data_IF_077228479626
#
_entry.id   IF_077228479626
#
_cell.length_a   1.000
_cell.length_b   1.000
_cell.length_c   1.000
_cell.angle_alpha   90.00
_cell.angle_beta   90.00
_cell.angle_gamma   90.00
#
_symmetry.space_group_name_H-M   'P 1'
#
loop_
_entity.id
_entity.type
_entity.pdbx_description
1 polymer ?
#
# COMPACT_ATOMS: atom_id res chain seq x y z
N UNK A 1 7.90 22.68 25.22
CA UNK A 1 9.13 23.76 25.01
C UNK A 1 8.84 24.90 24.03
N UNK A 2 9.39 26.02 24.00
CA UNK A 2 9.39 27.13 22.85
C UNK A 2 10.62 27.10 21.80
N UNK A 3 10.30 27.38 20.64
CA UNK A 3 11.39 27.61 19.83
C UNK A 3 11.08 28.33 18.86
N UNK A 4 12.06 29.21 18.72
CA UNK A 4 12.06 30.12 17.20
C UNK A 4 12.56 29.12 15.95
N UNK A 5 11.72 28.67 15.03
CA UNK A 5 12.14 28.67 13.35
C UNK A 5 11.96 29.60 12.27
N UNK A 6 13.08 29.34 11.54
CA UNK A 6 12.95 30.17 10.23
C UNK A 6 12.21 29.28 9.37
N UNK A 7 11.47 29.99 8.43
CA UNK A 7 10.40 29.65 7.93
C UNK A 7 10.71 30.46 6.65
N UNK A 8 9.91 29.95 5.62
CA UNK A 8 9.98 30.98 4.42
C UNK A 8 8.53 31.23 4.55
N UNK A 9 8.40 32.86 3.99
CA UNK A 9 7.27 33.39 4.06
C UNK A 9 6.08 32.69 3.38
N UNK A 10 6.41 32.24 2.26
CA UNK A 10 5.29 31.46 1.18
C UNK A 10 4.58 30.11 1.70
N UNK A 11 5.67 29.77 2.38
CA UNK A 11 5.12 28.60 3.46
C UNK A 11 4.41 28.56 4.63
N UNK A 12 4.77 29.77 5.03
CA UNK A 12 4.35 30.63 6.54
C UNK A 12 2.80 30.36 6.25
N UNK A 13 2.66 31.48 5.10
CA UNK A 13 0.85 31.61 4.74
C UNK A 13 0.28 30.40 4.38
N UNK A 14 0.63 29.38 3.58
CA UNK A 14 0.37 28.30 3.18
C UNK A 14 -0.13 27.38 4.21
N UNK A 15 0.99 27.16 5.01
CA UNK A 15 0.71 26.48 6.16
C UNK A 15 -0.61 26.76 6.99
N UNK A 16 -0.61 28.13 7.55
CA UNK A 16 -1.67 29.27 7.96
C UNK A 16 -2.96 28.76 7.65
N UNK A 17 -3.20 29.28 6.04
CA UNK A 17 -4.07 28.76 5.45
C UNK A 17 -4.90 27.23 5.73
N UNK A 18 -4.14 26.55 5.58
CA UNK A 18 -4.78 24.85 5.80
C UNK A 18 -4.68 24.94 7.12
N UNK A 19 -3.68 25.69 8.17
CA UNK A 19 -4.03 25.40 9.71
C UNK A 19 -5.61 25.65 9.98
N UNK A 20 -6.20 26.91 9.38
CA UNK A 20 -7.08 27.74 9.19
C UNK A 20 -8.40 26.88 9.02
N UNK A 21 -8.39 26.62 7.58
CA UNK A 21 -9.09 25.31 7.07
C UNK A 21 -9.31 24.05 7.86
N UNK A 22 -8.42 23.79 8.45
CA UNK A 22 -8.56 22.20 9.37
C UNK A 22 -9.02 23.03 11.10
N UNK A 23 -9.53 23.84 10.88
CA UNK A 23 -9.57 24.27 12.51
C UNK A 23 -8.30 24.00 13.52
N UNK A 24 -7.57 24.39 13.19
CA UNK A 24 -6.79 24.12 13.94
C UNK A 24 -5.55 25.20 14.28
N UNK A 25 -4.82 25.21 15.50
CA UNK A 25 -4.03 26.67 15.78
C UNK A 25 -2.50 25.87 14.43
N UNK A 26 -1.96 26.83 14.46
CA UNK A 26 -0.54 26.99 13.12
C UNK A 26 0.47 26.09 14.03
N UNK A 27 0.57 26.19 15.50
CA UNK A 27 1.64 25.57 16.17
C UNK A 27 0.88 23.87 16.41
N UNK A 28 -0.08 23.58 16.46
CA UNK A 28 -0.69 22.48 16.16
C UNK A 28 -0.70 21.89 14.98
N UNK A 29 -0.81 22.48 14.35
CA UNK A 29 -0.67 22.14 12.72
C UNK A 29 1.09 21.67 12.13
N UNK A 30 1.92 22.59 12.44
CA UNK A 30 3.30 21.91 12.30
C UNK A 30 3.87 21.20 13.55
N UNK A 31 3.35 20.57 14.67
CA UNK A 31 3.37 19.51 15.55
C UNK A 31 2.87 18.38 14.40
N UNK A 32 1.67 18.45 14.70
CA UNK A 32 1.03 16.96 13.57
C UNK A 32 1.86 16.69 12.64
N UNK A 33 2.33 17.62 11.52
CA UNK A 33 3.39 17.55 10.14
C UNK A 33 4.69 17.02 10.56
N UNK A 34 5.34 17.35 11.44
CA UNK A 34 6.51 16.67 12.19
C UNK A 34 6.06 15.58 12.70
N UNK A 35 5.19 15.09 13.27
CA UNK A 35 5.03 13.62 14.12
C UNK A 35 4.99 12.88 12.67
N UNK A 36 4.16 13.32 11.74
CA UNK A 36 3.35 12.47 10.42
C UNK A 36 5.19 12.05 9.67
N UNK A 37 5.86 13.03 9.61
CA UNK A 37 7.23 12.88 8.96
C UNK A 37 8.20 12.22 9.80
N UNK A 38 8.26 11.84 10.43
CA UNK A 38 8.72 11.59 11.64
C UNK A 38 8.40 9.75 11.99
N UNK A 39 6.82 9.48 12.50
CA UNK A 39 6.88 8.30 12.11
C UNK A 39 6.62 7.62 10.63
N UNK A 40 6.68 8.65 9.52
CA UNK A 40 7.38 8.18 8.04
C UNK A 40 8.81 7.80 8.28
N UNK A 41 9.28 6.70 9.39
CA UNK A 41 10.61 6.30 8.91
C UNK A 41 10.98 6.13 7.82
N UNK A 42 11.91 6.43 6.83
CA UNK A 42 12.00 5.71 5.60
C UNK A 42 11.55 3.94 5.58
N UNK A 43 11.15 3.56 4.94
CA UNK A 43 10.72 2.14 4.60
C UNK A 43 12.41 1.44 4.69
N UNK A 44 12.76 0.94 5.64
CA UNK A 44 13.83 0.48 5.16
C UNK A 44 14.33 -0.30 3.81
N UNK A 45 15.15 -0.26 3.24
CA UNK A 45 15.65 -0.40 1.91
C UNK A 45 15.19 -1.91 2.03
N UNK A 46 14.28 -2.43 1.03
CA UNK A 46 13.67 -3.85 0.94
C UNK A 46 14.73 -4.54 1.59
N UNK A 47 14.35 -5.02 2.17
CA UNK A 47 15.30 -6.39 2.84
C UNK A 47 15.13 -7.33 2.14
N UNK A 48 16.42 -7.52 1.05
CA UNK A 48 15.97 -9.02 0.19
C UNK A 48 15.40 -10.25 0.98
N UNK A 49 13.77 -10.49 0.89
CA UNK A 49 13.50 -11.29 1.31
C UNK A 49 13.50 -12.71 0.35
N UNK A 50 14.13 -13.53 0.92
CA UNK A 50 14.52 -15.33 0.48
C UNK A 50 13.39 -16.06 0.81
N UNK A 51 12.28 -15.49 -0.65
CA UNK A 51 11.45 -16.64 -0.65
C UNK A 51 11.90 -18.15 -0.39
N UNK A 52 11.28 -19.44 -0.03
CA UNK A 52 11.82 -20.35 -0.12
C UNK A 52 11.14 -21.11 -1.37
N UNK A 53 11.73 -20.82 -2.64
CA UNK A 53 11.04 -21.81 -3.51
C UNK A 53 11.42 -22.93 -3.35
N UNK A 54 10.08 -24.06 -3.07
CA UNK A 54 10.84 -25.42 -3.30
C UNK A 54 10.93 -25.77 -4.91
N UNK A 55 12.08 -25.76 -4.95
CA UNK A 55 12.58 -26.19 -6.51
C UNK A 55 11.80 -27.38 -6.71
N UNK A 56 10.88 -27.08 -7.24
CA UNK A 56 10.56 -28.23 -8.41
C UNK A 56 11.46 -27.79 -9.61
N UNK A 57 12.47 -28.91 -9.76
CA UNK A 57 13.59 -29.14 -11.15
C UNK A 57 12.96 -29.07 -12.18
N UNK A 58 11.97 -28.79 -12.26
CA UNK A 58 11.23 -28.56 -13.83
C UNK A 58 10.84 -27.02 -14.22
N UNK A 59 11.47 -26.34 -14.81
CA UNK A 59 10.53 -25.05 -15.15
C UNK A 59 8.99 -24.55 -15.54
N UNK A 60 8.52 -24.39 -14.99
CA UNK A 60 7.66 -24.03 -15.96
C UNK A 60 7.67 -23.60 -17.40
N UNK A 61 6.80 -24.67 -18.24
CA UNK A 61 6.87 -24.80 -19.42
C UNK A 61 5.56 -23.66 -20.01
N UNK A 62 4.57 -23.58 -19.12
CA UNK A 62 3.34 -22.97 -19.40
C UNK A 62 3.62 -21.40 -19.73
N UNK A 63 2.75 -21.39 -20.39
CA UNK A 63 3.03 -19.75 -21.47
C UNK A 63 1.86 -18.99 -20.26
N UNK A 64 2.00 -17.54 -20.49
CA UNK A 64 1.02 -16.63 -19.68
C UNK A 64 -0.35 -16.83 -19.66
N UNK A 65 -0.78 -17.29 -21.17
CA UNK A 65 -2.42 -17.20 -21.44
C UNK A 65 -2.80 -18.72 -20.91
N UNK A 66 -1.87 -19.68 -20.38
CA UNK A 66 -2.39 -20.73 -19.91
C UNK A 66 -2.88 -21.10 -18.93
N UNK A 67 -1.37 -20.21 -18.33
CA UNK A 67 -1.56 -19.72 -16.61
C UNK A 67 -2.60 -18.74 -16.21
N UNK A 68 -2.90 -17.69 -16.95
CA UNK A 68 -4.22 -16.81 -16.92
C UNK A 68 -5.39 -17.67 -16.85
N UNK A 69 -5.62 -19.21 -17.91
CA UNK A 69 -6.75 -19.89 -17.93
C UNK A 69 -7.05 -20.31 -16.80
N UNK A 70 -6.00 -21.39 -16.06
CA UNK A 70 -5.94 -21.94 -14.74
C UNK A 70 -6.59 -20.72 -13.56
N UNK A 71 -6.12 -19.87 -13.83
CA UNK A 71 -6.59 -18.86 -12.51
C UNK A 71 -8.00 -18.82 -12.86
N UNK A 72 -8.60 -17.97 -14.00
CA UNK A 72 -9.58 -18.29 -14.32
C UNK A 72 -10.53 -18.87 -13.48
N UNK A 73 -10.21 -20.39 -14.61
CA UNK A 73 -11.25 -22.00 -14.21
C UNK A 73 -11.01 -21.87 -12.77
N UNK A 74 -10.33 -21.78 -11.51
CA UNK A 74 -10.39 -22.35 -10.41
C UNK A 74 -11.11 -21.20 -9.62
N UNK A 75 -10.99 -19.90 -9.96
CA UNK A 75 -11.60 -18.84 -9.44
C UNK A 75 -13.75 -19.12 -9.67
N UNK A 76 -13.81 -19.37 -11.46
CA UNK A 76 -15.09 -19.73 -11.47
C UNK A 76 -15.74 -21.18 -11.00
N UNK A 77 -14.52 -22.04 -10.26
CA UNK A 77 -15.18 -23.62 -9.84
C UNK A 77 -15.76 -22.76 -8.44
N UNK A 78 -14.65 -21.77 -7.63
CA UNK A 78 -14.92 -21.46 -6.14
C UNK A 78 -15.94 -20.98 -6.38
N UNK A 79 -16.39 -19.93 -7.38
CA UNK A 79 -17.82 -19.09 -7.41
C UNK A 79 -19.07 -20.02 -7.45
N UNK A 80 -18.84 -20.93 -8.71
CA UNK A 80 -20.11 -21.47 -8.75
C UNK A 80 -20.24 -22.65 -7.89
N UNK A 81 -19.26 -22.60 -6.54
CA UNK A 81 -19.71 -23.94 -5.56
C UNK A 81 -20.41 -22.97 -4.27
N UNK A 82 -19.51 -21.69 -4.28
CA UNK A 82 -20.70 -20.84 -2.91
C UNK A 82 -21.83 -20.30 -3.65
N UNK A 83 -22.21 -20.85 -5.19
CA UNK A 83 -23.32 -20.47 -5.59
C UNK A 83 -24.24 -21.94 -5.58
N UNK A 84 -23.92 -22.96 -4.68
CA UNK A 84 -24.46 -24.04 -4.97
C UNK A 84 -24.58 -25.57 -6.11
N UNK A 85 -24.44 -24.70 -7.32
CA UNK A 85 -24.19 -25.11 -8.48
C UNK A 85 -23.16 -26.29 -8.60
N UNK A 86 -23.30 -27.48 -8.65
CA UNK A 86 -22.85 -28.93 -8.86
C UNK A 86 -22.19 -28.70 -10.39
N UNK A 87 -20.52 -28.40 -10.13
CA UNK A 87 -19.89 -28.99 -11.44
C UNK A 87 -20.18 -29.97 -12.07
N UNK A 88 -20.94 -29.93 -13.66
CA UNK A 88 -21.24 -31.31 -14.19
C UNK A 88 -20.03 -31.41 -15.37
N UNK A 89 -19.05 -32.12 -14.92
CA UNK A 89 -18.00 -32.34 -16.15
C UNK A 89 -18.89 -33.43 -17.12
N UNK A 90 -18.59 -32.83 -18.77
CA UNK A 90 -18.67 -33.68 -19.96
C UNK A 90 -18.16 -35.24 -20.03
#
# INVERSE_FOLDING_TARGET
>A
MQTTLRIDDRLYREAKTEAARSGLSLTRFLEEGLRLRLEKQPLESPTPHTFRTYATATPDARSWEELRHIADDEQQTHDLAKLGIPHRNP
#
